data_IF_351720544795
#
_entry.id   IF_351720544795
#
_cell.length_a   1.000
_cell.length_b   1.000
_cell.length_c   1.000
_cell.angle_alpha   90.00
_cell.angle_beta   90.00
_cell.angle_gamma   90.00
#
_symmetry.space_group_name_H-M   'P 1'
#
loop_
_entity.id
_entity.type
_entity.pdbx_description
1 polymer ?
#
# COMPACT_ATOMS: atom_id res chain seq x y z
N UNK A 1 -13.34 -13.73 18.51
CA UNK A 1 -11.97 -13.62 16.87
C UNK A 1 -13.21 -12.97 15.92
N UNK A 2 -12.70 -11.96 15.41
CA UNK A 2 -13.51 -11.76 14.22
C UNK A 2 -13.36 -12.72 13.12
N UNK A 3 -13.96 -13.40 12.17
CA UNK A 3 -14.11 -13.88 11.17
C UNK A 3 -13.86 -13.32 9.83
N UNK A 4 -12.75 -14.08 9.49
CA UNK A 4 -12.09 -13.46 8.23
C UNK A 4 -12.90 -13.99 6.93
N UNK A 5 -13.38 -13.04 5.73
CA UNK A 5 -14.13 -13.83 5.35
C UNK A 5 -13.40 -13.53 3.71
N UNK A 6 -12.85 -12.03 3.74
CA UNK A 6 -12.18 -11.98 2.52
C UNK A 6 -10.46 -11.63 2.79
N UNK A 7 -10.13 -11.33 1.81
CA UNK A 7 -8.64 -11.01 1.84
C UNK A 7 -8.19 -9.97 0.68
N UNK A 8 -7.21 -8.67 1.30
CA UNK A 8 -7.51 -8.01 0.56
C UNK A 8 -6.03 -7.76 -0.79
N UNK A 9 -5.76 -8.58 -1.60
CA UNK A 9 -4.62 -8.82 -2.48
C UNK A 9 -3.82 -7.73 -3.19
N UNK A 10 -2.74 -7.51 -2.52
CA UNK A 10 -2.28 -5.82 -2.57
C UNK A 10 -1.08 -6.08 -3.51
N UNK A 11 -0.47 -4.86 -4.67
CA UNK A 11 0.37 -4.20 -5.15
C UNK A 11 0.70 -3.32 -5.16
N UNK A 12 2.00 -2.31 -4.98
CA UNK A 12 1.98 -1.10 -5.44
C UNK A 12 2.27 -0.88 -6.92
N UNK A 13 1.79 0.25 -7.60
CA UNK A 13 2.06 0.94 -8.77
C UNK A 13 3.64 1.37 -8.69
N UNK A 14 3.93 2.11 -9.98
CA UNK A 14 5.03 2.63 -9.62
C UNK A 14 5.06 4.06 -9.29
N UNK A 15 3.98 4.58 -9.13
CA UNK A 15 3.48 5.52 -8.59
C UNK A 15 3.38 5.27 -7.14
N UNK A 16 3.76 4.75 -6.70
CA UNK A 16 3.48 3.83 -4.99
C UNK A 16 1.99 3.85 -4.70
N UNK A 17 1.35 4.07 -5.64
CA UNK A 17 -0.06 4.04 -5.10
C UNK A 17 -0.57 2.30 -4.60
N UNK A 18 -1.32 1.86 -3.99
CA UNK A 18 -1.21 1.03 -3.68
C UNK A 18 -3.10 0.19 -4.58
N UNK A 19 -2.23 -0.72 -5.04
CA UNK A 19 -3.37 -1.43 -6.19
C UNK A 19 -4.33 -2.68 -5.36
N UNK A 20 -5.23 -3.45 -6.06
CA UNK A 20 -5.31 -4.74 -4.79
C UNK A 20 -6.97 -5.17 -5.62
N UNK A 21 -7.73 -5.78 -4.96
CA UNK A 21 -8.79 -6.75 -5.57
C UNK A 21 -8.96 -7.33 -4.01
N UNK A 22 -10.40 -7.48 -3.86
CA UNK A 22 -10.67 -8.20 -2.92
C UNK A 22 -11.30 -9.63 -3.27
N UNK A 23 -11.21 -10.63 -2.85
CA UNK A 23 -11.28 -11.55 -3.15
C UNK A 23 -11.65 -12.91 -1.96
N UNK A 24 -12.32 -13.55 -1.77
CA UNK A 24 -12.88 -14.75 -0.57
C UNK A 24 -11.52 -15.34 -0.23
N UNK A 25 -11.50 -15.62 0.66
CA UNK A 25 -10.27 -16.12 1.10
C UNK A 25 -9.51 -17.92 0.46
N UNK A 26 -10.60 -18.38 0.25
CA UNK A 26 -10.43 -19.47 -0.71
C UNK A 26 -9.33 -19.28 -1.71
N UNK A 27 -10.07 -18.35 -2.60
CA UNK A 27 -9.42 -17.62 -3.93
C UNK A 27 -7.92 -17.17 -3.48
N UNK A 28 -7.65 -16.26 -2.32
CA UNK A 28 -6.59 -15.91 -2.25
C UNK A 28 -5.59 -17.21 -1.49
N UNK A 29 -5.94 -18.04 -1.26
CA UNK A 29 -5.58 -19.44 -0.63
C UNK A 29 -4.56 -20.28 -2.07
N UNK A 30 -5.38 -19.56 -3.36
CA UNK A 30 -4.63 -20.66 -4.56
C UNK A 30 -3.51 -19.60 -4.91
N UNK A 31 -3.22 -18.69 -4.50
CA UNK A 31 -2.06 -17.65 -4.06
C UNK A 31 -1.46 -16.80 -5.39
N UNK A 32 -2.84 -16.68 -6.16
CA UNK A 32 -2.69 -16.33 -7.50
C UNK A 32 -3.57 -15.45 -7.68
N UNK A 33 -3.84 -14.08 -8.20
CA UNK A 33 -4.81 -13.25 -8.46
C UNK A 33 -4.51 -12.77 -9.59
N UNK A 34 -5.12 -12.79 -10.76
CA UNK A 34 -4.81 -12.26 -12.10
C UNK A 34 -5.31 -10.67 -11.78
N UNK A 35 -4.84 -10.00 -13.06
CA UNK A 35 -4.60 -8.21 -12.98
C UNK A 35 -4.33 -8.43 -14.38
N UNK A 36 -4.61 -7.14 -15.21
CA UNK A 36 -4.64 -6.16 -16.37
C UNK A 36 -3.06 -5.54 -16.21
N UNK A 37 -2.68 -5.61 -16.83
CA UNK A 37 -1.49 -4.43 -16.73
C UNK A 37 -1.44 -2.94 -16.96
N UNK A 38 -2.96 -2.99 -17.65
CA UNK A 38 -3.23 -1.66 -17.63
C UNK A 38 -3.10 -0.48 -16.79
N UNK A 39 -3.26 -1.46 -15.42
CA UNK A 39 -2.91 -0.88 -13.89
C UNK A 39 -1.94 0.01 -13.78
N UNK A 40 -1.05 -0.02 -14.76
CA UNK A 40 0.51 1.03 -15.01
C UNK A 40 0.28 1.61 -16.10
N UNK A 41 -0.95 1.79 -16.87
CA UNK A 41 -0.76 2.83 -17.74
C UNK A 41 -2.05 4.01 -17.39
N UNK A 42 -2.38 4.03 -16.09
CA UNK A 42 -2.69 5.54 -16.06
C UNK A 42 -1.88 6.33 -15.04
N UNK A 43 -2.19 7.95 -15.18
CA UNK A 43 -1.04 8.34 -14.35
C UNK A 43 -2.46 9.07 -13.05
N UNK A 44 -1.73 9.96 -12.24
CA UNK A 44 -2.69 10.37 -11.43
C UNK A 44 -3.86 11.12 -11.25
N UNK A 45 -4.06 12.15 -12.75
CA UNK A 45 -4.96 12.53 -13.33
C UNK A 45 -6.21 11.57 -13.59
N UNK A 46 -5.86 10.30 -13.86
CA UNK A 46 -6.58 8.97 -14.13
C UNK A 46 -6.45 9.16 -15.98
N UNK A 47 -5.75 9.79 -16.49
CA UNK A 47 -5.89 9.78 -17.70
C UNK A 47 -4.88 8.61 -18.28
N UNK A 48 -5.38 7.93 -19.18
CA UNK A 48 -4.44 6.82 -20.30
C UNK A 48 -2.99 7.33 -20.42
N UNK A 49 -1.90 6.85 -20.09
CA UNK A 49 -0.48 6.93 -20.65
C UNK A 49 -0.07 5.57 -21.53
N UNK A 50 0.52 5.30 -22.32
CA UNK A 50 1.74 4.60 -23.32
C UNK A 50 2.78 3.95 -22.35
N UNK A 51 2.62 2.92 -22.03
CA UNK A 51 3.43 2.44 -21.37
C UNK A 51 4.47 1.29 -22.22
N UNK A 52 5.44 0.73 -22.48
CA UNK A 52 5.60 0.16 -23.40
C UNK A 52 5.47 -1.58 -22.32
N UNK A 53 4.43 -2.11 -22.99
CA UNK A 53 3.95 -3.52 -22.49
C UNK A 53 2.65 -3.96 -21.73
N UNK A 54 1.99 -2.51 -21.49
CA UNK A 54 0.87 -2.30 -20.46
C UNK A 54 0.17 -1.49 -21.92
N UNK A 55 0.05 -1.17 -23.18
CA UNK A 55 -0.52 -0.87 -23.82
C UNK A 55 -2.11 -1.13 -24.13
N UNK A 56 -3.49 -0.64 -24.04
CA UNK A 56 -4.68 -0.86 -24.36
C UNK A 56 -4.97 -1.11 -25.93
N UNK A 57 -3.92 -0.83 -26.77
CA UNK A 57 -4.69 -0.87 -28.17
C UNK A 57 -4.11 -2.36 -28.74
N UNK A 58 -3.20 -3.34 -28.43
CA UNK A 58 -3.16 -4.40 -28.67
C UNK A 58 -3.69 -5.47 -27.67
N UNK A 59 -4.93 -5.32 -27.42
CA UNK A 59 -5.38 -5.56 -25.92
C UNK A 59 -4.97 -5.60 -24.81
N UNK A 60 -5.55 -5.37 -23.55
CA UNK A 60 -5.18 -5.49 -22.40
C UNK A 60 -4.11 -6.26 -21.97
N UNK A 61 -2.96 -6.66 -22.08
CA UNK A 61 -2.32 -8.00 -21.69
C UNK A 61 -2.55 -8.06 -20.05
N UNK A 62 -2.56 -9.64 -19.83
CA UNK A 62 -2.51 -9.80 -18.60
C UNK A 62 -1.48 -9.80 -17.43
N UNK A 63 -1.23 -9.56 -16.04
CA UNK A 63 -0.29 -9.88 -15.23
C UNK A 63 -0.74 -11.00 -14.52
N UNK A 64 0.13 -11.26 -13.35
CA UNK A 64 -0.21 -12.38 -12.40
C UNK A 64 0.36 -11.73 -11.13
N UNK A 65 -0.48 -11.24 -9.83
CA UNK A 65 -0.07 -11.35 -8.23
C UNK A 65 0.59 -12.64 -7.88
N UNK A 66 1.51 -13.04 -7.44
CA UNK A 66 1.56 -14.01 -6.70
C UNK A 66 2.08 -13.84 -5.42
N UNK A 67 1.03 -14.46 -4.97
CA UNK A 67 0.92 -13.77 -3.17
C UNK A 67 2.28 -14.77 -2.47
N UNK A 68 2.43 -14.00 -1.79
CA UNK A 68 3.04 -14.50 -0.31
C UNK A 68 2.24 -15.64 0.54
N UNK A 69 2.89 -16.79 0.92
CA UNK A 69 2.45 -17.76 1.43
C UNK A 69 2.01 -17.19 3.05
N UNK A 70 2.56 -15.78 3.65
CA UNK A 70 2.16 -15.47 5.11
C UNK A 70 1.23 -14.33 4.64
N UNK A 71 0.08 -14.27 5.63
CA UNK A 71 -1.23 -13.22 5.63
C UNK A 71 -0.61 -12.50 6.94
N UNK A 72 -1.08 -10.93 6.47
CA UNK A 72 -0.84 -10.07 7.70
C UNK A 72 -2.63 -9.53 8.34
N UNK A 73 -2.74 -9.09 9.65
CA UNK A 73 -3.60 -8.48 9.67
C UNK A 73 -3.90 -7.30 8.92
N UNK A 74 -5.06 -7.33 8.74
CA UNK A 74 -5.66 -6.04 8.18
C UNK A 74 -7.15 -5.38 9.47
N UNK A 75 -6.71 -3.58 9.31
CA UNK A 75 -7.09 -3.20 10.39
C UNK A 75 -8.44 -3.33 10.03
N UNK A 76 -8.67 -3.90 9.10
CA UNK A 76 -10.62 -3.46 9.16
C UNK A 76 -11.40 -5.18 9.03
N UNK A 77 -12.22 -5.04 10.56
CA UNK A 77 -12.65 -6.17 10.54
C UNK A 77 -13.30 -7.21 9.38
N UNK A 78 -12.97 -8.39 9.41
CA UNK A 78 -12.99 -9.46 8.68
C UNK A 78 -12.12 -9.64 7.43
N UNK A 79 -11.34 -8.79 7.51
CA UNK A 79 -10.30 -8.72 6.24
C UNK A 79 -8.86 -9.05 6.69
N UNK A 80 -8.09 -9.91 5.81
CA UNK A 80 -6.98 -10.50 6.03
C UNK A 80 -6.02 -9.04 4.78
N UNK A 81 -4.73 -9.34 4.73
CA UNK A 81 -3.98 -8.69 3.65
C UNK A 81 -2.96 -9.93 3.15
N UNK A 82 -3.03 -9.93 1.98
CA UNK A 82 -1.84 -10.52 0.97
C UNK A 82 -1.31 -9.32 0.29
N UNK A 83 0.18 -9.42 0.40
CA UNK A 83 1.20 -9.32 -0.53
C UNK A 83 1.51 -10.24 -1.34
N UNK A 84 2.09 -9.56 -2.58
CA UNK A 84 3.30 -10.41 -3.65
C UNK A 84 3.47 -9.98 -4.61
N UNK A 85 4.29 -10.47 -5.35
CA UNK A 85 5.17 -10.15 -6.60
C UNK A 85 4.53 -10.22 -8.00
N UNK A 86 4.59 -9.29 -8.79
CA UNK A 86 4.14 -9.83 -9.99
C UNK A 86 5.11 -9.78 -11.23
N UNK A 87 3.92 -10.89 -11.57
CA UNK A 87 4.76 -11.89 -13.14
C UNK A 87 3.82 -11.61 -14.44
N UNK A 88 4.61 -11.52 -15.13
CA UNK A 88 4.14 -11.46 -16.40
C UNK A 88 4.31 -12.76 -17.43
N UNK A 89 4.08 -13.17 -18.17
CA UNK A 89 3.99 -14.18 -19.13
C UNK A 89 5.25 -15.30 -18.28
N UNK A 90 4.86 -15.60 -17.23
CA UNK A 90 6.19 -16.54 -16.49
C UNK A 90 6.88 -16.29 -15.97
N UNK A 91 7.22 -14.59 -16.41
CA UNK A 91 8.49 -13.85 -15.62
C UNK A 91 8.28 -12.77 -15.13
N UNK A 92 9.29 -12.53 -13.90
CA UNK A 92 8.73 -11.45 -12.42
C UNK A 92 8.84 -10.00 -14.03
N UNK A 93 7.47 -9.74 -13.62
CA UNK A 93 7.11 -8.03 -14.01
C UNK A 93 7.97 -6.77 -13.69
N UNK A 94 8.33 -6.37 -14.92
CA UNK A 94 9.99 -5.50 -14.69
C UNK A 94 9.31 -4.17 -13.90
N UNK A 95 8.02 -4.19 -14.20
CA UNK A 95 7.50 -2.86 -13.53
C UNK A 95 7.13 -3.21 -11.68
N UNK A 96 7.23 -4.16 -11.46
CA UNK A 96 6.93 -4.67 -10.09
C UNK A 96 8.18 -3.87 -8.99
N UNK A 97 7.58 -2.66 -8.33
CA UNK A 97 8.01 -1.60 -7.49
C UNK A 97 8.57 -2.71 -6.28
N UNK A 98 8.13 -3.85 -5.58
CA UNK A 98 8.63 -4.92 -4.85
C UNK A 98 9.51 -5.79 -4.82
N UNK A 99 9.10 -6.26 -6.50
CA UNK A 99 10.57 -7.14 -6.97
C UNK A 99 11.86 -5.93 -7.89
N UNK A 100 11.97 -4.72 -7.38
CA UNK A 100 12.72 -4.26 -7.85
C UNK A 100 13.54 -4.18 -6.74
N UNK A 101 12.80 -3.60 -5.07
CA UNK A 101 13.79 -3.71 -4.31
C UNK A 101 14.06 -5.10 -3.97
N UNK A 102 13.72 -6.18 -4.14
CA UNK A 102 14.21 -7.44 -3.77
C UNK A 102 15.17 -7.57 -4.44
N UNK A 103 15.48 -7.04 -5.50
CA UNK A 103 16.40 -7.16 -6.55
C UNK A 103 17.91 -6.11 -6.23
N UNK A 104 17.21 -5.28 -6.24
CA UNK A 104 18.71 -4.18 -4.97
C UNK A 104 19.00 -4.64 -3.97
N UNK A 105 18.31 -5.40 -3.07
CA UNK A 105 19.09 -6.18 -1.34
C UNK A 105 19.47 -7.50 -2.09
N UNK A 106 19.54 -8.13 -2.89
CA UNK A 106 20.11 -9.29 -3.25
C UNK A 106 21.45 -8.93 -4.11
N UNK A 107 21.39 -7.17 -5.12
CA UNK A 107 22.40 -6.94 -5.32
C UNK A 107 23.82 -6.59 -4.12
N UNK A 108 22.89 -6.31 -2.75
CA UNK A 108 23.80 -5.37 -2.07
C UNK A 108 24.25 -6.55 -1.39
N UNK A 109 23.56 -7.59 -0.94
CA UNK A 109 24.03 -8.93 -0.04
C UNK A 109 25.20 -9.06 -1.21
N UNK A 110 24.86 -9.72 -2.25
CA UNK A 110 26.20 -10.04 -3.15
C UNK A 110 27.55 -9.74 -3.13
N UNK A 111 27.43 -8.41 -2.24
CA UNK A 111 28.27 -7.38 -2.48
C UNK A 111 29.36 -7.67 -0.79
N UNK A 112 28.59 -8.31 0.16
CA UNK A 112 28.88 -8.19 1.27
C UNK A 112 28.12 -7.49 2.13
N UNK A 113 26.96 -6.41 1.96
CA UNK A 113 26.31 -5.72 2.62
C UNK A 113 24.98 -6.20 2.83
N UNK A 114 24.71 -5.93 3.90
CA UNK A 114 23.12 -5.90 4.47
C UNK A 114 22.43 -4.85 4.36
N UNK A 115 21.21 -4.20 3.61
CA UNK A 115 20.43 -2.98 3.65
C UNK A 115 19.77 -3.10 4.87
N UNK A 116 20.27 -1.41 5.62
CA UNK A 116 18.96 -1.62 6.88
C UNK A 116 18.60 -0.19 6.73
N UNK A 117 17.18 0.10 6.64
CA UNK A 117 16.37 0.93 5.99
C UNK A 117 15.10 1.41 7.43
N UNK A 118 14.80 2.58 7.95
CA UNK A 118 13.97 3.24 8.30
C UNK A 118 13.11 3.60 7.56
N UNK A 119 11.65 3.49 7.49
CA UNK A 119 10.65 4.46 7.37
C UNK A 119 10.16 5.48 7.71
N UNK A 120 10.52 6.75 7.20
CA UNK A 120 9.57 7.77 8.03
C UNK A 120 8.15 7.91 6.76
N UNK A 121 7.18 8.26 7.62
CA UNK A 121 6.05 8.51 6.44
C UNK A 121 5.44 9.87 7.05
N UNK A 122 5.52 11.01 6.56
CA UNK A 122 4.76 12.14 6.66
C UNK A 122 3.72 12.11 5.96
N UNK A 123 2.59 12.88 6.63
CA UNK A 123 1.26 12.98 5.82
C UNK A 123 0.45 14.44 5.84
N UNK A 124 0.06 14.87 5.19
CA UNK A 124 -0.96 16.53 5.55
C UNK A 124 -2.31 16.02 5.98
N UNK A 125 -3.34 16.27 6.94
CA UNK A 125 -4.40 15.87 7.02
C UNK A 125 -5.40 16.83 6.85
N UNK A 126 -5.80 16.73 5.93
CA UNK A 126 -7.52 17.61 5.38
C UNK A 126 -8.42 16.84 5.95
N UNK A 127 -9.56 17.70 6.41
CA UNK A 127 -11.00 17.79 6.59
C UNK A 127 -11.76 18.53 5.81
N UNK A 128 -13.05 17.83 5.72
CA UNK A 128 -14.37 18.80 5.06
C UNK A 128 -14.58 19.88 5.90
N UNK A 129 -15.25 21.11 5.64
CA UNK A 129 -15.64 21.97 6.19
C UNK A 129 -17.71 22.10 5.61
N UNK A 130 -17.83 22.65 6.68
CA UNK A 130 -19.96 22.16 6.60
C UNK A 130 -20.15 23.03 5.08
N UNK A 131 -19.47 23.63 4.14
CA UNK A 131 -19.28 23.76 2.75
C UNK A 131 -18.59 22.62 2.07
N UNK A 132 -18.32 21.32 2.35
CA UNK A 132 -17.36 20.63 1.82
C UNK A 132 -16.22 20.89 0.91
N UNK A 133 -15.70 21.79 1.51
CA UNK A 133 -14.36 22.47 0.78
C UNK A 133 -13.43 21.42 2.22
N UNK A 134 -12.19 20.91 1.45
CA UNK A 134 -11.11 20.50 2.03
C UNK A 134 -9.90 21.72 2.39
N UNK A 135 -10.10 21.69 3.32
CA UNK A 135 -9.22 22.72 4.67
C UNK A 135 -8.26 21.77 5.79
N UNK A 136 -6.86 21.94 5.65
CA UNK A 136 -5.51 21.23 6.68
C UNK A 136 -6.72 21.14 8.01
N UNK A 137 -6.18 19.87 8.59
CA UNK A 137 -6.66 20.22 10.01
C UNK A 137 -5.56 20.54 10.67
N UNK A 138 -5.68 21.93 10.82
CA UNK A 138 -4.65 23.05 11.62
C UNK A 138 -5.41 22.83 13.45
N UNK A 139 -4.59 23.19 14.03
CA UNK A 139 -5.17 22.91 15.39
C UNK A 139 -4.00 23.91 16.37
N UNK A 140 -4.83 24.68 17.05
CA UNK A 140 -3.81 25.59 18.13
C UNK A 140 -2.81 25.04 18.73
N UNK A 141 -2.81 23.65 19.12
CA UNK A 141 -2.00 22.93 19.44
C UNK A 141 -0.68 22.06 18.77
N UNK A 142 -1.11 22.37 17.17
CA UNK A 142 -0.11 21.77 15.95
C UNK A 142 1.42 22.24 15.96
N UNK A 143 2.43 21.90 16.68
CA UNK A 143 3.80 22.18 16.51
C UNK A 143 4.39 21.50 16.30
N UNK A 144 6.08 21.40 15.98
CA UNK A 144 7.08 20.16 15.81
C UNK A 144 6.88 19.25 16.95
N UNK A 145 6.49 18.09 17.04
CA UNK A 145 6.64 17.06 17.88
C UNK A 145 5.49 17.34 19.01
N UNK A 146 4.29 17.82 18.37
CA UNK A 146 3.46 17.61 19.11
C UNK A 146 2.70 16.53 19.78
N UNK A 147 1.69 16.38 20.68
CA UNK A 147 1.28 14.91 20.72
C UNK A 147 -0.30 15.55 21.68
N UNK A 148 -1.07 14.67 21.75
CA UNK A 148 -1.92 14.55 22.90
C UNK A 148 -3.33 15.14 22.14
N UNK A 149 -4.37 15.97 23.10
CA UNK A 149 -5.76 16.15 22.59
C UNK A 149 -5.75 17.63 22.25
N UNK A 150 -4.38 18.70 22.33
CA UNK A 150 -4.57 19.85 22.28
C UNK A 150 -3.62 19.73 20.50
N UNK A 151 -3.48 18.94 20.25
CA UNK A 151 -2.84 19.27 19.21
C UNK A 151 -3.66 18.15 18.04
N UNK A 152 -4.02 17.16 18.43
CA UNK A 152 -5.34 15.95 17.52
C UNK A 152 -6.62 16.25 18.16
N UNK A 153 -7.56 17.24 18.73
CA UNK A 153 -8.45 17.19 19.14
C UNK A 153 -9.31 16.06 18.48
N UNK A 154 -9.40 15.82 17.23
CA UNK A 154 -10.14 14.41 16.94
C UNK A 154 -9.54 12.80 17.10
N UNK A 155 -8.24 13.06 17.26
CA UNK A 155 -7.78 11.54 17.68
C UNK A 155 -7.51 11.06 16.74
N UNK A 156 -7.07 11.94 15.00
CA UNK A 156 -6.51 11.26 14.60
C UNK A 156 -5.47 10.20 14.36
N UNK A 157 -4.25 10.69 15.17
CA UNK A 157 -2.98 10.11 15.57
C UNK A 157 -3.52 8.35 16.23
N UNK A 158 -4.45 8.91 17.27
CA UNK A 158 -4.51 7.14 17.89
C UNK A 158 -5.62 6.74 17.12
N UNK A 159 -6.42 6.68 16.23
CA UNK A 159 -6.80 5.88 14.91
C UNK A 159 -6.04 5.53 13.84
N UNK A 160 -4.78 5.89 13.33
CA UNK A 160 -4.09 5.62 13.10
C UNK A 160 -3.05 4.37 13.77
N UNK A 161 -2.80 4.61 15.09
CA UNK A 161 -2.62 3.93 15.91
C UNK A 161 -2.61 2.57 16.51
N UNK A 162 -3.70 2.75 16.26
CA UNK A 162 -4.72 1.82 16.84
C UNK A 162 -4.89 0.92 15.55
N UNK A 163 -5.23 1.42 14.22
CA UNK A 163 -5.32 0.68 12.97
C UNK A 163 -3.88 0.26 12.71
N UNK A 164 -3.34 0.60 12.93
CA UNK A 164 -1.41 -0.05 12.43
C UNK A 164 -1.32 -1.33 13.85
N UNK A 165 -1.76 -0.96 14.97
CA UNK A 165 -1.43 -1.76 16.05
C UNK A 165 -2.37 -3.49 15.43
N UNK A 166 -3.79 -2.83 15.30
CA UNK A 166 -4.63 -4.13 15.00
C UNK A 166 -4.28 -4.77 13.70
N UNK A 167 -3.04 -4.53 12.45
CA UNK A 167 -2.44 -4.64 11.67
C UNK A 167 -1.18 -5.61 11.81
N UNK A 168 -1.00 -5.38 13.18
CA UNK A 168 0.86 -5.84 13.26
C UNK A 168 1.76 -5.17 12.95
N UNK A 169 1.48 -3.89 12.50
CA UNK A 169 2.67 -2.77 11.62
C UNK A 169 2.94 -2.03 13.08
N UNK A 170 4.50 -2.66 13.05
CA UNK A 170 5.39 -1.82 14.38
C UNK A 170 5.23 0.31 14.37
N UNK A 171 4.63 0.90 14.93
CA UNK A 171 5.19 2.02 14.84
C UNK A 171 6.29 2.62 15.95
N UNK A 172 7.06 2.76 15.40
CA UNK A 172 8.66 3.40 15.92
C UNK A 172 7.65 4.61 17.05
N UNK A 173 7.58 5.80 16.49
CA UNK A 173 7.18 6.81 16.88
C UNK A 173 6.01 7.34 15.96
N UNK A 174 5.37 8.69 16.50
CA UNK A 174 4.79 9.39 15.73
C UNK A 174 4.12 10.78 16.92
N UNK A 175 4.14 11.81 15.82
CA UNK A 175 4.22 13.32 16.15
C UNK A 175 3.79 14.04 14.93
N UNK A 176 2.92 15.26 15.16
CA UNK A 176 2.87 16.07 14.77
C UNK A 176 4.03 17.39 14.37
N UNK A 177 3.98 17.84 12.90
CA UNK A 177 4.90 18.76 12.66
C UNK A 177 3.92 20.39 12.27
#
# INVERSE_FOLDING_TARGET
MTNINRTRALFNDFLNLPRGKYVPVDMAAGGTIGFARGAFAVSYDRELVTVPGCEFFNGVPDMELVLDKERRKGWQAGTDLALGDLYANNEPFGLCSRGTVKRAVKDWESLGYFPFIGLETEAYIFQRDEDGIWRPYDTPGAFVYSTGPESDPKGVMDDIWEAAYAADIPIESMNGE
#
